data_IF_419473300761
#
_entry.id   IF_419473300761
#
_cell.length_a   1.000
_cell.length_b   1.000
_cell.length_c   1.000
_cell.angle_alpha   90.00
_cell.angle_beta   90.00
_cell.angle_gamma   90.00
#
_symmetry.space_group_name_H-M   'P 1'
#
loop_
_entity.id
_entity.type
_entity.pdbx_description
1 polymer ?
#
# COMPACT_ATOMS: atom_id res chain seq x y z
N UNK A 1 2.77 -10.29 -4.72
CA UNK A 1 2.75 -9.71 -3.12
C UNK A 1 3.11 -11.10 -2.45
N UNK A 2 2.52 -12.60 -2.91
CA UNK A 2 3.03 -13.64 -1.96
C UNK A 2 4.34 -14.13 -1.64
N UNK A 3 4.89 -13.58 -2.85
CA UNK A 3 6.63 -13.47 -2.24
C UNK A 3 7.10 -13.10 -1.48
N UNK A 4 6.86 -11.43 -1.73
CA UNK A 4 7.67 -10.49 -0.11
C UNK A 4 7.32 -10.83 0.60
N UNK A 5 5.92 -10.92 0.88
CA UNK A 5 5.35 -11.65 2.39
C UNK A 5 5.88 -12.50 2.81
N UNK A 6 6.24 -13.89 2.42
CA UNK A 6 7.01 -14.41 2.61
C UNK A 6 8.26 -14.62 3.32
N UNK A 7 8.77 -13.25 2.79
CA UNK A 7 10.42 -13.07 3.47
C UNK A 7 10.09 -11.81 4.55
N UNK A 8 8.94 -11.72 4.93
CA UNK A 8 9.02 -10.80 6.12
C UNK A 8 8.24 -11.31 7.18
N UNK A 9 8.77 -10.91 8.17
CA UNK A 9 8.85 -11.60 9.42
C UNK A 9 6.86 -11.07 10.31
N UNK A 10 6.38 -11.84 11.18
CA UNK A 10 5.46 -11.72 11.55
C UNK A 10 4.73 -10.65 11.64
N UNK A 11 5.59 -9.54 12.28
CA UNK A 11 5.54 -7.99 12.74
C UNK A 11 5.80 -7.40 11.02
N UNK A 12 6.45 -7.49 10.53
CA UNK A 12 7.33 -7.01 9.54
C UNK A 12 6.51 -5.78 8.77
N UNK A 13 6.89 -4.79 8.23
CA UNK A 13 5.59 -4.08 7.09
C UNK A 13 6.12 -4.02 5.92
N UNK A 14 5.48 -4.17 4.84
CA UNK A 14 5.76 -4.00 3.32
C UNK A 14 4.68 -2.57 2.94
N UNK A 15 5.79 -1.79 2.72
CA UNK A 15 5.33 -0.50 1.98
C UNK A 15 5.52 -0.51 0.67
N UNK A 16 3.91 -1.04 0.14
CA UNK A 16 3.90 -0.90 -1.22
C UNK A 16 3.43 0.58 -1.83
N UNK A 17 4.27 0.70 -3.19
CA UNK A 17 3.76 2.48 -3.92
C UNK A 17 3.43 2.08 -4.84
N UNK A 18 2.88 3.24 -6.02
CA UNK A 18 2.86 3.42 -7.26
C UNK A 18 1.92 4.64 -7.56
N UNK A 19 2.40 4.69 -9.19
CA UNK A 19 1.73 6.06 -9.27
C UNK A 19 1.06 5.85 -11.12
N UNK A 20 0.06 4.65 -10.55
CA UNK A 20 -0.29 4.39 -11.89
C UNK A 20 -1.71 4.80 -11.82
N UNK A 21 -2.40 6.31 -12.14
CA UNK A 21 -3.39 6.45 -12.09
C UNK A 21 -4.68 6.16 -11.63
N UNK A 22 -4.57 4.65 -12.64
CA UNK A 22 -6.08 3.74 -12.87
C UNK A 22 -5.93 2.49 -12.16
N UNK A 23 -4.62 2.19 -10.67
CA UNK A 23 -4.22 1.19 -10.41
C UNK A 23 -5.63 0.67 -9.30
N UNK A 24 -5.71 -0.43 -9.10
CA UNK A 24 -6.74 -0.79 -8.05
C UNK A 24 -6.13 -1.96 -7.59
N UNK A 25 -6.38 -2.04 -6.18
CA UNK A 25 -5.40 -3.07 -5.53
C UNK A 25 -6.65 -4.05 -5.51
N UNK A 26 -6.07 -5.49 -5.42
CA UNK A 26 -6.57 -6.42 -5.69
C UNK A 26 -7.58 -6.77 -4.23
N UNK A 27 -8.71 -7.08 -4.45
CA UNK A 27 -9.45 -7.33 -3.29
C UNK A 27 -8.80 -8.62 -2.42
N UNK A 28 -8.51 -10.03 -3.04
CA UNK A 28 -7.37 -11.04 -2.50
C UNK A 28 -6.49 -10.39 -1.59
N UNK A 29 -5.85 -9.05 -1.92
CA UNK A 29 -4.88 -8.72 -1.18
C UNK A 29 -5.66 -8.47 0.30
N UNK A 30 -6.80 -7.66 0.54
CA UNK A 30 -7.18 -7.34 1.64
C UNK A 30 -7.83 -8.58 2.34
N UNK A 31 -8.37 -9.46 1.63
CA UNK A 31 -8.39 -10.76 2.36
C UNK A 31 -7.54 -11.69 2.87
N UNK A 32 -6.32 -11.44 2.34
CA UNK A 32 -5.20 -12.23 2.88
C UNK A 32 -4.52 -11.35 3.66
N UNK A 33 -4.05 -10.31 3.51
CA UNK A 33 -3.42 -9.17 4.32
C UNK A 33 -3.79 -8.29 5.66
N UNK A 34 -3.65 -7.64 6.35
CA UNK A 34 -4.00 -6.44 7.11
C UNK A 34 -3.63 -5.09 5.99
N UNK A 35 -4.41 -4.45 5.22
CA UNK A 35 -3.50 -3.26 4.64
C UNK A 35 -4.66 -2.42 5.16
N UNK A 36 -3.83 -1.19 5.05
CA UNK A 36 -3.57 0.34 5.22
C UNK A 36 -3.70 1.14 4.40
N UNK A 37 -4.53 2.04 3.65
CA UNK A 37 -3.70 3.00 2.82
C UNK A 37 -3.51 4.14 2.69
N UNK A 38 -2.29 4.27 3.60
CA UNK A 38 -1.55 5.69 3.82
C UNK A 38 -1.33 7.19 2.02
N UNK A 39 -1.65 6.76 1.37
CA UNK A 39 -1.48 7.82 0.14
C UNK A 39 -1.70 9.53 0.43
N UNK A 40 -2.81 9.48 1.70
CA UNK A 40 -2.78 11.13 1.90
C UNK A 40 -1.85 11.52 2.67
N UNK A 41 -1.44 10.64 3.68
CA UNK A 41 -0.07 11.50 4.48
C UNK A 41 1.38 11.29 3.86
N UNK A 42 1.28 10.20 2.57
CA UNK A 42 2.23 10.31 2.03
C UNK A 42 2.53 11.56 1.34
N UNK A 43 1.53 12.15 0.61
CA UNK A 43 1.35 13.54 -0.29
C UNK A 43 2.36 15.02 0.11
N UNK A 44 3.25 14.92 -0.44
CA UNK A 44 3.90 16.07 -0.41
C UNK A 44 2.55 17.71 -0.32
N UNK A 45 2.79 18.52 0.19
CA UNK A 45 2.38 20.08 -0.03
C UNK A 45 2.00 20.45 -1.08
N UNK A 46 3.66 20.22 -1.47
CA UNK A 46 3.78 20.83 -3.64
C UNK A 46 2.87 19.98 -4.58
N UNK A 47 2.27 18.72 -3.94
CA UNK A 47 1.20 17.80 -4.86
C UNK A 47 0.24 17.60 -4.29
N UNK A 48 -0.31 18.18 -3.61
CA UNK A 48 -1.71 18.99 -2.98
C UNK A 48 -2.89 18.66 -3.59
N UNK A 49 -2.46 19.88 -5.11
CA UNK A 49 -3.55 20.48 -6.34
C UNK A 49 -3.23 18.92 -7.07
N UNK A 50 -2.93 17.62 -7.22
CA UNK A 50 -2.64 16.55 -7.97
C UNK A 50 -3.15 14.99 -6.83
N UNK A 51 -3.81 15.29 -6.19
CA UNK A 51 -4.00 14.08 -4.97
C UNK A 51 -4.03 12.42 -6.20
N UNK A 52 -4.25 12.16 -6.94
CA UNK A 52 -4.12 11.22 -8.05
C UNK A 52 -2.91 10.73 -8.36
N UNK A 53 -1.56 11.47 -8.42
CA UNK A 53 -0.42 10.95 -8.79
C UNK A 53 0.36 10.19 -8.14
N UNK A 54 -0.32 9.62 -6.54
CA UNK A 54 0.71 8.60 -6.12
C UNK A 54 -0.13 7.98 -5.13
N UNK A 55 -0.14 6.40 -4.72
CA UNK A 55 -0.57 6.18 -3.74
C UNK A 55 0.24 4.94 -3.61
N UNK A 56 -0.35 4.76 -1.95
CA UNK A 56 0.57 4.32 -0.78
C UNK A 56 -0.27 3.03 -0.26
N UNK A 57 0.27 2.02 0.74
CA UNK A 57 -0.28 1.05 0.84
C UNK A 57 0.74 0.25 2.03
N UNK A 58 0.30 0.26 3.78
CA UNK A 58 1.25 -0.09 4.57
C UNK A 58 0.60 -1.77 4.48
N UNK A 59 1.01 -2.84 4.25
CA UNK A 59 0.38 -3.91 4.37
C UNK A 59 1.60 -5.37 4.91
N UNK A 60 0.91 -5.75 5.84
CA UNK A 60 1.07 -6.46 7.27
C UNK A 60 0.52 -7.95 6.92
N UNK A 61 1.29 -9.35 7.77
CA UNK A 61 0.34 -10.23 8.14
C UNK A 61 -0.93 -10.27 8.62
N UNK A 62 -1.89 -10.83 8.71
CA UNK A 62 -3.45 -10.86 9.71
C UNK A 62 -2.93 -11.72 11.19
N UNK A 63 -2.94 -10.63 11.95
CA UNK A 63 -2.89 -11.96 13.25
C UNK A 63 -3.90 -12.93 13.32
#
# INVERSE_FOLDING_TARGET
ISQAMQRLTSEGLLIFSNNFRRFKLDDSVEADYAVLEVSKDTLDKDFQRNARIHRCWHIQHKL
#
